data_IF_782589880080
#
_entry.id   IF_782589880080
#
_cell.length_a   1.000
_cell.length_b   1.000
_cell.length_c   1.000
_cell.angle_alpha   90.00
_cell.angle_beta   90.00
_cell.angle_gamma   90.00
#
_symmetry.space_group_name_H-M   'P 1'
#
loop_
_entity.id
_entity.type
_entity.pdbx_description
1 polymer ?
#
# COMPACT_ATOMS: atom_id res chain seq x y z
N UNK A 1 -5.72 -79.67 -38.26
CA UNK A 1 -6.02 -78.78 -37.20
C UNK A 1 -4.92 -77.67 -36.20
N UNK A 2 -4.92 -76.86 -36.47
CA UNK A 2 -3.57 -76.31 -36.00
C UNK A 2 -4.61 -74.49 -35.46
N UNK A 3 -4.78 -74.69 -34.28
CA UNK A 3 -5.33 -73.65 -32.93
C UNK A 3 -4.16 -72.68 -33.40
N UNK A 4 -4.59 -71.51 -33.93
CA UNK A 4 -3.67 -69.91 -33.68
C UNK A 4 -3.87 -69.54 -32.52
N UNK A 5 -3.02 -68.87 -31.66
CA UNK A 5 -3.18 -68.28 -30.19
C UNK A 5 -3.31 -66.88 -30.84
N UNK A 6 -4.61 -65.94 -30.78
CA UNK A 6 -4.34 -64.49 -31.27
C UNK A 6 -4.37 -63.82 -29.19
N UNK A 7 -2.70 -63.49 -29.64
CA UNK A 7 -1.79 -62.47 -27.92
C UNK A 7 -2.88 -61.14 -28.64
N UNK A 8 -3.88 -60.86 -27.50
CA UNK A 8 -4.64 -59.34 -27.06
C UNK A 8 -3.12 -58.68 -26.76
N UNK A 9 -2.70 -57.44 -27.40
CA UNK A 9 -1.59 -56.68 -26.56
C UNK A 9 -2.62 -55.42 -26.37
N UNK A 10 -2.88 -55.28 -24.65
CA UNK A 10 -3.30 -54.33 -24.24
C UNK A 10 -2.27 -53.23 -24.14
N UNK A 11 -2.72 -52.20 -24.85
CA UNK A 11 -1.77 -50.77 -24.66
C UNK A 11 -2.89 -50.00 -23.44
N UNK A 12 -1.51 -50.03 -22.73
CA UNK A 12 -2.33 -49.04 -21.23
C UNK A 12 -1.86 -47.49 -21.95
N UNK A 13 -2.86 -47.06 -22.59
CA UNK A 13 -2.12 -45.29 -23.04
C UNK A 13 -2.91 -44.92 -21.24
N UNK A 14 -1.17 -44.28 -20.72
CA UNK A 14 -1.14 -43.74 -19.64
C UNK A 14 -1.38 -42.10 -20.18
N UNK A 15 -2.36 -41.44 -19.48
CA UNK A 15 -2.80 -40.19 -19.84
C UNK A 15 -1.98 -39.58 -18.42
N UNK A 16 -0.82 -38.76 -19.35
CA UNK A 16 -0.31 -37.86 -18.12
C UNK A 16 -1.35 -36.37 -17.89
N UNK A 17 -1.63 -36.09 -17.15
CA UNK A 17 -2.59 -35.14 -16.62
C UNK A 17 -1.60 -33.33 -16.40
N UNK A 18 -1.20 -33.55 -17.54
CA UNK A 18 -0.44 -31.84 -17.20
C UNK A 18 -1.34 -31.10 -16.74
N UNK A 19 -1.33 -30.79 -15.32
CA UNK A 19 -2.04 -29.34 -14.61
C UNK A 19 -0.55 -28.63 -15.50
N UNK A 20 -1.31 -27.52 -15.86
CA UNK A 20 -1.15 -26.12 -16.42
C UNK A 20 -1.25 -25.63 -15.36
N UNK A 21 -0.45 -25.30 -14.20
CA UNK A 21 -0.66 -24.30 -13.37
C UNK A 21 -0.32 -23.30 -14.03
N UNK A 22 -1.41 -22.67 -13.79
CA UNK A 22 -1.96 -21.08 -14.49
C UNK A 22 -0.68 -20.42 -13.36
N UNK A 23 0.12 -19.28 -14.40
CA UNK A 23 0.89 -18.88 -13.48
C UNK A 23 0.09 -17.67 -13.03
N UNK A 24 0.37 -18.18 -11.28
CA UNK A 24 -0.35 -16.39 -10.72
C UNK A 24 0.46 -15.46 -11.27
N UNK A 25 -0.67 -14.46 -11.87
CA UNK A 25 -0.10 -13.46 -12.50
C UNK A 25 0.59 -12.99 -11.50
N UNK A 26 2.13 -12.09 -12.13
CA UNK A 26 3.53 -11.68 -11.66
C UNK A 26 2.65 -10.34 -11.12
N UNK A 27 1.78 -10.04 -10.39
CA UNK A 27 1.34 -8.33 -10.23
C UNK A 27 2.68 -7.90 -9.89
N UNK A 28 3.03 -6.81 -10.75
CA UNK A 28 3.92 -6.06 -10.78
C UNK A 28 3.98 -4.96 -9.41
N UNK A 29 5.41 -5.59 -8.82
CA UNK A 29 5.37 -5.31 -7.11
C UNK A 29 5.89 -3.86 -7.27
N UNK A 30 5.16 -2.72 -6.89
CA UNK A 30 5.11 -1.52 -6.75
C UNK A 30 5.84 -0.93 -5.22
N UNK A 31 6.74 -1.85 -4.82
CA UNK A 31 7.44 -1.78 -3.63
C UNK A 31 8.26 -0.28 -3.40
N UNK A 32 8.28 0.53 -2.63
CA UNK A 32 9.66 1.55 -2.66
C UNK A 32 10.82 0.81 -1.95
N UNK A 33 11.09 0.47 -2.99
CA UNK A 33 13.07 -0.14 -2.48
C UNK A 33 13.03 -1.38 -1.30
N UNK A 34 13.58 -1.59 -0.76
CA UNK A 34 13.71 -2.29 0.39
C UNK A 34 12.63 -1.68 1.81
N UNK A 35 12.76 -0.56 1.82
CA UNK A 35 11.77 0.02 3.21
C UNK A 35 10.47 -0.64 3.80
N UNK A 36 10.88 -0.54 4.24
CA UNK A 36 9.56 -1.20 5.84
C UNK A 36 10.26 -1.06 7.46
N UNK A 37 9.28 -0.58 8.55
CA UNK A 37 9.35 -0.47 9.41
C UNK A 37 9.99 -2.42 9.85
N UNK A 38 9.78 -2.20 11.16
CA UNK A 38 10.60 -3.18 11.82
C UNK A 38 9.82 -4.39 12.35
N UNK A 39 8.51 -3.95 12.40
CA UNK A 39 7.42 -5.29 12.09
C UNK A 39 6.10 -4.67 11.76
N UNK A 40 5.15 -4.79 12.35
CA UNK A 40 3.71 -4.64 11.39
C UNK A 40 3.52 -3.84 12.67
N UNK A 41 3.42 -3.99 13.79
CA UNK A 41 2.96 -2.60 14.75
C UNK A 41 3.71 -1.37 14.70
N UNK A 42 2.95 -0.18 14.15
CA UNK A 42 3.52 1.20 14.06
C UNK A 42 3.35 2.37 15.16
N UNK A 43 4.04 2.68 15.31
CA UNK A 43 3.53 4.05 16.37
C UNK A 43 2.92 5.02 15.35
N UNK A 44 1.98 5.97 15.57
CA UNK A 44 1.08 6.50 14.70
C UNK A 44 0.90 8.24 15.10
N UNK A 45 1.48 8.95 15.13
CA UNK A 45 1.14 10.24 15.94
C UNK A 45 0.85 10.87 14.61
N UNK A 46 -0.90 11.60 14.59
CA UNK A 46 -1.25 12.60 13.99
C UNK A 46 -1.07 14.44 14.47
N UNK A 47 -0.17 15.00 14.13
CA UNK A 47 0.44 16.21 14.04
C UNK A 47 -0.73 17.10 13.33
N UNK A 48 -1.45 16.95 12.48
CA UNK A 48 -2.35 17.21 11.41
C UNK A 48 -3.25 18.27 12.55
N UNK A 49 -3.86 19.13 11.61
CA UNK A 49 -4.64 20.24 12.20
C UNK A 49 -5.91 20.58 11.68
N UNK A 50 -6.98 20.83 11.88
CA UNK A 50 -8.22 21.07 11.24
C UNK A 50 -9.02 19.77 11.02
N UNK A 51 -9.35 20.09 9.71
CA UNK A 51 -9.67 18.67 9.08
C UNK A 51 -9.01 17.99 8.59
N UNK A 52 -7.55 18.17 8.02
CA UNK A 52 -6.41 17.36 8.19
C UNK A 52 -6.47 16.13 8.87
N UNK A 53 -6.70 16.29 10.30
CA UNK A 53 -6.57 15.85 11.21
C UNK A 53 -7.57 14.43 10.88
N UNK A 54 -8.95 14.64 10.88
CA UNK A 54 -9.66 13.72 10.39
C UNK A 54 -9.38 13.51 8.91
N UNK A 55 -8.87 13.66 8.12
CA UNK A 55 -9.07 13.46 6.91
C UNK A 55 -7.64 11.86 6.82
N UNK A 56 -6.30 12.42 7.86
CA UNK A 56 -5.31 11.05 7.84
C UNK A 56 -5.58 10.12 9.17
N UNK A 57 -6.63 10.23 9.84
CA UNK A 57 -6.73 8.98 10.83
C UNK A 57 -8.18 8.14 10.18
N UNK A 58 -9.21 8.89 9.24
CA UNK A 58 -10.08 7.98 8.32
C UNK A 58 -9.03 7.18 7.45
N UNK A 59 -7.93 7.76 6.36
CA UNK A 59 -7.34 7.05 6.01
C UNK A 59 -5.93 6.41 6.59
N UNK A 60 -5.61 6.12 7.37
CA UNK A 60 -4.50 5.10 8.35
C UNK A 60 -5.31 4.35 9.26
N UNK A 61 -6.95 4.68 9.97
CA UNK A 61 -6.93 3.79 11.00
C UNK A 61 -8.74 3.50 11.00
N UNK A 62 -9.55 4.26 10.80
CA UNK A 62 -11.23 4.69 11.02
C UNK A 62 -11.89 4.24 9.94
N UNK A 63 -11.70 4.44 8.91
CA UNK A 63 -12.47 3.84 7.67
C UNK A 63 -11.95 2.19 7.46
N UNK A 64 -12.99 1.43 7.21
CA UNK A 64 -12.81 0.29 7.35
C UNK A 64 -11.90 -0.50 6.07
N UNK A 65 -11.65 0.62 4.68
CA UNK A 65 -10.70 -0.02 3.74
C UNK A 65 -9.29 0.62 4.07
N UNK A 66 -9.10 2.05 5.25
CA UNK A 66 -8.26 2.61 5.19
C UNK A 66 -6.88 1.56 5.71
N UNK A 67 -5.50 1.96 5.93
CA UNK A 67 -4.18 1.03 5.50
C UNK A 67 -4.34 0.14 7.18
N UNK A 68 -4.92 0.60 8.77
CA UNK A 68 -4.72 -0.30 9.56
C UNK A 68 -6.12 -0.91 9.53
N UNK A 69 -7.51 -1.15 9.46
CA UNK A 69 -8.17 -1.97 9.34
C UNK A 69 -7.96 -2.99 7.85
N UNK A 70 -7.42 -2.77 6.92
CA UNK A 70 -7.46 -3.52 5.92
C UNK A 70 -6.02 -3.85 5.38
N UNK A 71 -5.24 -4.20 6.25
CA UNK A 71 -3.86 -4.82 6.12
C UNK A 71 -3.49 -5.05 7.44
N UNK A 72 -2.52 -6.25 7.53
CA UNK A 72 -1.51 -6.42 8.33
C UNK A 72 -1.01 -5.44 9.26
N UNK A 73 -0.97 -4.16 8.88
CA UNK A 73 -0.19 -3.02 9.79
C UNK A 73 -1.33 -2.72 10.88
N UNK A 74 -1.24 -2.61 12.19
CA UNK A 74 -1.40 -2.21 13.37
C UNK A 74 -1.11 -0.78 13.97
N UNK A 75 -1.51 -0.03 13.29
CA UNK A 75 -0.81 1.54 13.71
C UNK A 75 -1.85 1.74 15.40
N UNK A 76 -0.97 2.37 16.05
CA UNK A 76 -0.95 2.28 17.79
C UNK A 76 -1.20 3.73 17.74
N UNK A 77 -2.25 4.61 18.05
CA UNK A 77 -1.83 6.02 18.35
C UNK A 77 -1.08 6.75 19.30
N UNK A 78 -0.35 7.85 19.09
CA UNK A 78 0.22 8.32 20.64
C UNK A 78 0.12 9.77 20.26
N UNK A 79 0.61 10.00 21.55
CA UNK A 79 0.33 12.12 21.60
C UNK A 79 1.25 12.57 21.34
N UNK A 80 2.84 11.96 20.94
CA UNK A 80 3.54 12.77 20.59
C UNK A 80 4.94 11.87 19.05
N UNK A 81 5.68 12.24 18.59
CA UNK A 81 6.73 11.65 17.61
C UNK A 81 7.73 11.12 18.46
N UNK A 82 8.15 10.23 18.14
CA UNK A 82 9.33 9.18 18.68
C UNK A 82 10.35 9.16 18.05
N UNK A 83 11.89 8.15 17.96
CA UNK A 83 12.64 7.97 17.21
C UNK A 83 12.80 6.93 16.70
N UNK A 84 11.35 5.69 16.93
CA UNK A 84 11.58 4.33 16.48
C UNK A 84 10.29 3.91 16.45
N UNK A 85 10.51 3.56 15.20
CA UNK A 85 9.15 2.72 14.64
C UNK A 85 7.86 3.96 14.68
N UNK A 86 8.33 5.49 14.66
CA UNK A 86 7.01 6.47 14.08
C UNK A 86 6.67 6.52 13.20
N UNK A 87 5.26 6.31 12.44
CA UNK A 87 4.95 6.87 11.27
C UNK A 87 4.16 8.63 11.78
N UNK A 88 4.32 9.65 11.38
CA UNK A 88 3.99 11.17 11.51
C UNK A 88 3.33 11.51 10.17
N UNK A 89 1.87 12.25 10.55
CA UNK A 89 1.34 13.47 9.57
C UNK A 89 1.31 14.76 9.90
N UNK A 90 1.19 15.26 9.06
CA UNK A 90 0.93 17.01 9.72
C UNK A 90 0.82 17.60 7.91
N UNK A 91 0.48 18.71 8.29
CA UNK A 91 -0.17 19.50 7.31
C UNK A 91 0.55 21.39 7.34
N UNK A 92 0.66 22.18 6.44
CA UNK A 92 0.52 22.96 6.32
C UNK A 92 0.47 24.16 5.10
N UNK A 93 1.13 24.98 5.12
CA UNK A 93 1.39 25.72 4.20
C UNK A 93 2.84 26.02 3.64
N UNK A 94 3.38 25.42 2.84
CA UNK A 94 4.68 24.81 2.06
C UNK A 94 5.34 25.66 0.99
N UNK A 95 3.96 26.30 0.10
CA UNK A 95 4.24 27.26 -0.73
C UNK A 95 3.98 25.89 -1.69
N UNK A 96 5.26 27.15 -2.87
CA UNK A 96 4.71 26.62 -4.28
C UNK A 96 6.15 25.39 -4.25
N UNK A 97 5.21 24.27 -3.46
CA UNK A 97 6.50 23.41 -3.65
C UNK A 97 6.61 22.21 -4.93
N UNK A 98 5.44 22.36 -5.90
CA UNK A 98 5.51 20.90 -6.43
C UNK A 98 5.09 19.74 -6.21
N UNK A 99 4.52 20.02 -4.78
CA UNK A 99 3.74 18.44 -4.25
C UNK A 99 2.53 18.69 -3.99
N UNK A 100 1.77 17.84 -3.78
CA UNK A 100 0.57 18.03 -2.94
C UNK A 100 0.69 17.29 -1.58
N UNK A 101 1.51 16.37 -1.50
CA UNK A 101 1.76 15.73 -0.63
C UNK A 101 3.32 15.06 -0.51
N UNK A 102 3.70 14.68 0.38
CA UNK A 102 5.49 14.04 0.27
C UNK A 102 5.69 12.91 1.58
N UNK A 103 5.98 11.81 1.26
CA UNK A 103 6.58 10.78 2.12
C UNK A 103 7.81 11.33 2.75
N UNK A 104 8.43 11.10 3.55
CA UNK A 104 9.71 11.01 3.89
C UNK A 104 10.47 10.50 4.92
N UNK A 105 11.07 9.53 4.17
CA UNK A 105 11.98 8.57 5.56
C UNK A 105 13.26 9.65 5.93
N UNK A 106 12.72 9.70 7.62
CA UNK A 106 13.69 10.57 8.51
C UNK A 106 14.74 10.17 9.60
N UNK A 107 14.23 8.88 9.82
CA UNK A 107 15.45 7.80 10.08
C UNK A 107 15.44 6.15 9.42
N UNK A 108 16.35 5.71 9.03
CA UNK A 108 16.50 4.56 8.27
C UNK A 108 17.22 3.87 9.32
N UNK A 109 17.49 2.91 9.35
CA UNK A 109 19.03 1.83 9.34
C UNK A 109 18.98 0.65 8.23
N UNK A 110 19.60 0.09 7.81
CA UNK A 110 19.18 -0.53 6.26
C UNK A 110 18.35 -0.66 5.57
N UNK A 111 17.51 -1.74 5.25
CA UNK A 111 15.93 -1.01 5.06
C UNK A 111 15.18 -0.95 6.33
N UNK A 112 15.50 -0.92 7.41
CA UNK A 112 14.14 -0.53 8.28
C UNK A 112 13.94 1.12 8.79
N UNK A 113 12.61 1.41 8.51
CA UNK A 113 12.60 3.39 8.47
C UNK A 113 12.21 3.04 10.13
N UNK A 114 12.72 4.10 10.95
CA UNK A 114 12.65 4.44 12.01
C UNK A 114 11.84 5.66 12.46
N UNK A 115 11.79 6.40 11.53
CA UNK A 115 10.79 7.56 11.60
C UNK A 115 10.74 8.00 10.29
N UNK A 116 9.24 8.11 9.92
CA UNK A 116 9.04 8.30 8.43
C UNK A 116 7.98 9.46 8.95
N UNK A 117 7.26 10.26 7.93
CA UNK A 117 6.68 11.86 7.78
C UNK A 117 6.14 11.58 6.41
N UNK A 118 4.54 11.55 6.17
CA UNK A 118 3.80 12.20 5.59
C UNK A 118 3.33 13.78 5.98
N UNK A 119 3.07 14.57 4.48
CA UNK A 119 3.01 15.84 4.93
C UNK A 119 2.02 16.12 3.87
N UNK A 120 0.83 16.68 4.19
CA UNK A 120 0.12 17.61 3.07
C UNK A 120 0.39 19.11 2.84
N UNK A 121 0.49 19.62 1.63
CA UNK A 121 0.40 20.91 1.23
C UNK A 121 -0.75 22.18 1.20
N UNK A 122 -1.01 22.37 2.30
CA UNK A 122 -2.32 23.10 2.55
C UNK A 122 -2.24 24.35 1.40
N UNK A 123 -0.82 24.84 0.95
CA UNK A 123 -1.00 26.12 -0.21
C UNK A 123 -1.39 25.50 -1.72
N UNK A 124 -2.02 24.40 -1.73
CA UNK A 124 -2.32 23.56 -3.20
C UNK A 124 -3.68 23.45 -2.55
N UNK A 125 -3.82 22.57 -1.55
CA UNK A 125 -4.85 21.56 -1.38
C UNK A 125 -5.95 22.41 -0.59
N UNK A 126 -5.93 23.71 -0.18
CA UNK A 126 -7.16 24.51 0.00
C UNK A 126 -7.11 25.50 -0.67
N UNK A 127 -6.91 26.02 -2.07
CA UNK A 127 -6.96 26.59 -3.25
C UNK A 127 -8.42 26.59 -4.07
N UNK A 128 -9.63 25.75 -3.20
CA UNK A 128 -10.93 25.47 -3.95
C UNK A 128 -10.93 24.56 -5.07
N UNK A 129 -9.55 24.60 -5.90
CA UNK A 129 -9.61 23.24 -6.88
C UNK A 129 -9.63 21.83 -6.31
N UNK A 130 -8.91 21.32 -5.04
CA UNK A 130 -9.09 20.28 -4.44
C UNK A 130 -10.37 19.71 -3.39
N UNK A 131 -11.11 18.62 -3.82
CA UNK A 131 -12.28 18.00 -3.15
C UNK A 131 -11.64 17.80 -1.64
N UNK A 132 -12.39 17.46 -0.75
CA UNK A 132 -11.93 16.64 0.46
C UNK A 132 -11.44 14.92 -0.05
N UNK A 133 -12.29 14.55 -0.80
CA UNK A 133 -11.77 12.99 -1.85
C UNK A 133 -10.69 13.19 -2.35
N UNK A 134 -9.93 14.12 -2.97
CA UNK A 134 -9.17 14.43 -3.49
C UNK A 134 -7.35 14.36 -1.97
N UNK A 135 -7.72 15.20 -1.37
CA UNK A 135 -7.31 15.49 0.08
C UNK A 135 -7.19 14.11 1.00
N UNK A 136 -8.40 13.27 0.93
CA UNK A 136 -8.42 11.70 1.14
C UNK A 136 -7.01 11.16 0.39
N UNK A 137 -7.46 11.16 -0.93
CA UNK A 137 -6.95 10.62 -1.87
C UNK A 137 -5.12 10.38 -1.59
N UNK A 138 -4.71 12.12 -1.56
CA UNK A 138 -3.16 12.07 -1.19
C UNK A 138 -2.73 11.89 0.03
N UNK A 139 -3.50 12.00 1.32
CA UNK A 139 -2.91 11.73 2.79
C UNK A 139 -2.78 9.97 2.50
N UNK A 140 -3.92 9.22 1.92
CA UNK A 140 -3.46 7.32 1.66
C UNK A 140 -2.50 7.27 1.07
N UNK A 141 -2.23 7.85 0.11
CA UNK A 141 -0.34 7.91 -1.15
C UNK A 141 0.14 7.72 -0.63
N UNK A 142 0.49 8.86 0.78
CA UNK A 142 1.45 9.59 1.63
C UNK A 142 1.80 8.51 2.43
N UNK A 143 0.84 7.83 3.34
CA UNK A 143 0.64 7.19 4.05
C UNK A 143 1.33 5.59 3.80
N UNK A 144 0.89 5.32 2.19
CA UNK A 144 1.01 3.85 1.76
C UNK A 144 2.84 4.20 1.35
N UNK A 145 3.11 5.57 0.73
CA UNK A 145 4.63 5.44 1.29
C UNK A 145 5.42 5.60 1.77
N UNK A 146 5.11 5.37 3.35
CA UNK A 146 5.64 5.10 4.40
C UNK A 146 5.46 4.03 4.60
N UNK A 147 4.55 3.11 4.12
CA UNK A 147 4.38 1.30 4.58
C UNK A 147 5.26 0.89 3.94
N UNK A 148 5.89 1.58 3.09
CA UNK A 148 7.07 0.85 1.69
C UNK A 148 6.41 0.49 0.31
N UNK A 149 4.92 1.18 -0.25
CA UNK A 149 4.81 1.05 -1.35
C UNK A 149 5.56 2.38 -2.18
N UNK A 150 5.39 2.72 -3.52
CA UNK A 150 5.72 3.23 -4.54
C UNK A 150 4.28 2.96 -5.26
N UNK A 151 4.79 4.32 -6.50
CA UNK A 151 3.21 4.33 -7.25
C UNK A 151 3.09 3.21 -7.78
N UNK A 152 1.47 3.31 -7.70
CA UNK A 152 0.52 2.12 -8.59
C UNK A 152 0.10 2.98 -10.01
N UNK A 153 0.69 3.36 -11.18
CA UNK A 153 -0.06 3.93 -12.23
C UNK A 153 -0.79 2.73 -13.33
N UNK A 154 -0.80 1.41 -13.05
CA UNK A 154 -1.70 0.83 -13.74
C UNK A 154 -2.84 0.59 -13.40
N UNK A 155 -3.06 0.94 -12.12
CA UNK A 155 -4.44 0.82 -11.52
C UNK A 155 -5.41 2.16 -11.57
N UNK A 156 -6.82 2.24 -11.90
CA UNK A 156 -7.53 3.57 -11.28
C UNK A 156 -8.28 4.13 -9.75
N UNK A 157 -8.16 2.18 -9.38
CA UNK A 157 -8.51 1.75 -8.21
C UNK A 157 -7.88 2.46 -6.86
N UNK A 158 -6.68 2.80 -6.93
CA UNK A 158 -5.70 2.83 -5.91
C UNK A 158 -5.47 3.94 -5.49
N UNK A 159 -5.30 4.68 -4.22
CA UNK A 159 -4.60 5.87 -3.69
C UNK A 159 -3.16 5.63 -4.08
N UNK A 160 -2.58 4.68 -4.43
CA UNK A 160 -1.11 4.87 -4.97
C UNK A 160 -1.25 5.29 -6.26
N UNK A 161 -2.08 5.54 -7.23
CA UNK A 161 -2.66 6.18 -8.45
C UNK A 161 -1.64 7.75 -8.21
N UNK A 162 -0.56 8.30 -8.26
CA UNK A 162 -0.44 9.39 -8.51
C UNK A 162 -1.18 10.54 -9.92
N UNK A 163 -1.74 9.98 -10.40
CA UNK A 163 -2.55 10.61 -12.07
C UNK A 163 -3.51 10.78 -11.93
N UNK A 164 -4.80 9.88 -10.62
CA UNK A 164 -5.98 10.04 -10.34
C UNK A 164 -5.79 10.11 -8.88
N UNK A 165 -6.86 11.05 -8.92
CA UNK A 165 -7.09 11.68 -7.34
C UNK A 165 -8.59 12.00 -6.99
N UNK A 166 -9.22 10.27 -7.71
CA UNK A 166 -10.35 9.93 -6.89
C UNK A 166 -10.93 8.67 -6.20
N UNK A 167 -9.23 7.93 -6.08
CA UNK A 167 -9.41 6.37 -5.12
C UNK A 167 -8.80 7.06 -4.05
N UNK A 168 -9.72 7.22 -3.02
CA UNK A 168 -9.14 7.69 -1.60
C UNK A 168 -8.17 6.37 -0.80
N UNK A 169 -8.94 5.23 -1.45
CA UNK A 169 -8.35 4.06 -0.52
C UNK A 169 -7.55 3.42 -1.56
N UNK A 170 -6.43 2.52 -0.40
CA UNK A 170 -5.64 1.19 -0.80
C UNK A 170 -6.64 0.33 -1.71
N UNK A 171 -6.45 -0.24 -2.52
CA UNK A 171 -7.14 -1.51 -2.81
C UNK A 171 -6.60 -2.91 -2.76
N UNK A 172 -7.41 -3.92 -3.07
CA UNK A 172 -6.60 -5.33 -2.74
C UNK A 172 -5.25 -5.75 -3.22
N UNK A 173 -4.65 -4.99 -4.30
CA UNK A 173 -3.57 -5.36 -4.50
C UNK A 173 -2.70 -4.63 -3.70
N UNK A 174 -2.57 -3.17 -3.54
CA UNK A 174 -2.01 -2.70 -2.36
C UNK A 174 -2.16 -3.64 -0.74
N UNK A 175 -2.93 -4.04 -0.31
CA UNK A 175 -2.96 -4.81 0.77
C UNK A 175 -2.40 -5.97 0.35
N UNK A 176 -2.49 -6.73 -0.70
CA UNK A 176 -1.70 -7.91 -0.39
C UNK A 176 -0.12 -7.71 -0.36
N UNK A 177 0.26 -6.39 -1.27
CA UNK A 177 1.27 -6.22 -1.13
C UNK A 177 2.05 -6.23 0.19
N UNK A 178 1.36 -5.12 0.82
CA UNK A 178 1.86 -4.94 2.37
C UNK A 178 1.41 -6.25 3.00
N UNK A 179 0.61 -6.99 3.33
CA UNK A 179 0.90 -8.30 3.99
C UNK A 179 1.78 -9.18 3.92
N UNK A 180 2.20 -9.24 2.53
CA UNK A 180 3.56 -9.48 1.86
C UNK A 180 5.20 -8.66 2.47
N UNK A 181 4.88 -7.61 2.82
CA UNK A 181 5.63 -6.88 4.00
C UNK A 181 6.08 -7.23 4.87
N UNK A 182 5.18 -7.04 5.47
CA UNK A 182 4.85 -7.55 7.46
C UNK A 182 4.43 -9.04 7.35
#
# INVERSE_FOLDING_TARGET
MKLRHAILIWVAVFGIAISLGQPLGAWASHRWGCWKYADATIFWYNGATGDYFNIYNEEARTDSNSWSPFTDINLQAVSATGSTDHANAFNGFYGATGWLGIAELRSVSGCIVRNGRARLNQSYLDNGSYTRTNKKHVACQEIGHLFGLNHNRGSSTTCMNDTILTAPQPNTHDRDLINSIY
#
